data_IF_698085863453
#
_entry.id   IF_698085863453
#
_cell.length_a   1.000
_cell.length_b   1.000
_cell.length_c   1.000
_cell.angle_alpha   90.00
_cell.angle_beta   90.00
_cell.angle_gamma   90.00
#
_symmetry.space_group_name_H-M   'P 1'
#
loop_
_entity.id
_entity.type
_entity.pdbx_description
1 polymer ?
#
# COMPACT_ATOMS: atom_id res chain seq x y z
N UNK A 1 -11.01 11.31 -12.35
CA UNK A 1 -10.81 9.99 -11.53
C UNK A 1 -9.71 10.23 -10.39
N UNK A 2 -8.64 10.01 -11.02
CA UNK A 2 -7.01 9.70 -10.65
C UNK A 2 -7.07 11.30 -9.56
N UNK A 3 -7.76 12.24 -9.49
CA UNK A 3 -7.63 13.41 -8.30
C UNK A 3 -8.23 13.05 -7.03
N UNK A 4 -9.40 12.26 -7.26
CA UNK A 4 -10.38 11.88 -6.02
C UNK A 4 -9.77 10.25 -5.69
N UNK A 5 -9.19 10.02 -6.15
CA UNK A 5 -8.45 8.60 -5.91
C UNK A 5 -7.07 9.15 -5.10
N UNK A 6 -6.71 10.03 -5.21
CA UNK A 6 -5.00 10.30 -4.73
C UNK A 6 -5.76 11.54 -3.28
N UNK A 7 -7.06 12.08 -3.16
CA UNK A 7 -7.33 12.52 -1.93
C UNK A 7 -7.60 11.17 -1.21
N UNK A 8 -8.23 10.46 -1.20
CA UNK A 8 -8.94 8.85 -0.78
C UNK A 8 -7.83 8.43 -0.07
N UNK A 9 -6.70 7.82 -0.60
CA UNK A 9 -5.78 7.33 -0.25
C UNK A 9 -4.37 8.14 0.58
N UNK A 10 -5.00 9.59 0.08
CA UNK A 10 -3.78 10.11 1.08
C UNK A 10 -4.62 10.54 2.74
N UNK A 11 -6.02 10.55 2.56
CA UNK A 11 -6.70 10.76 3.70
C UNK A 11 -6.81 9.53 4.66
N UNK A 12 -6.70 7.57 3.57
CA UNK A 12 -6.25 6.96 4.32
C UNK A 12 -5.62 6.39 5.64
N UNK A 13 -4.34 6.57 4.47
CA UNK A 13 -2.69 6.66 4.73
C UNK A 13 -2.74 8.09 6.07
N UNK A 14 -3.31 8.62 6.16
CA UNK A 14 -3.21 9.96 7.20
C UNK A 14 -4.34 9.14 8.48
N UNK A 15 -5.30 8.50 8.08
CA UNK A 15 -6.04 8.18 8.87
C UNK A 15 -5.17 6.87 9.80
N UNK A 16 -4.05 5.84 8.87
CA UNK A 16 -3.30 4.94 9.67
C UNK A 16 -2.58 5.39 10.14
N UNK A 17 -1.64 6.54 9.53
CA UNK A 17 -0.81 7.38 10.21
C UNK A 17 -1.12 7.61 12.05
N UNK A 18 -2.13 7.86 12.39
CA UNK A 18 -2.98 8.94 13.59
C UNK A 18 -2.99 7.28 13.97
N UNK A 19 -3.90 6.40 13.28
CA UNK A 19 -4.15 5.18 14.39
C UNK A 19 -2.71 4.44 14.98
N UNK A 20 -1.61 4.69 14.35
CA UNK A 20 -0.51 4.00 14.37
C UNK A 20 0.44 4.75 15.27
N UNK A 21 0.27 5.89 14.99
CA UNK A 21 0.99 6.62 16.13
C UNK A 21 0.08 6.18 17.40
N UNK A 22 -1.00 6.57 17.83
CA UNK A 22 -1.85 5.78 18.91
C UNK A 22 -1.32 4.52 19.58
N UNK A 23 -1.04 3.81 18.98
CA UNK A 23 -0.20 2.22 19.67
C UNK A 23 0.65 2.29 19.53
N UNK A 24 1.33 2.72 18.90
CA UNK A 24 3.03 2.80 19.10
C UNK A 24 3.44 3.66 20.33
N UNK A 25 1.96 4.95 20.92
CA UNK A 25 2.40 5.82 22.34
C UNK A 25 2.08 5.18 23.06
N UNK A 26 1.01 4.45 23.38
CA UNK A 26 0.44 4.09 24.51
C UNK A 26 0.41 2.37 24.43
N UNK A 27 0.25 1.45 23.55
CA UNK A 27 -0.19 -0.08 23.61
C UNK A 27 1.88 0.00 23.33
N UNK A 28 2.11 -0.28 22.43
CA UNK A 28 3.83 -0.53 21.80
C UNK A 28 4.69 0.32 22.09
N UNK A 29 4.68 0.77 22.91
CA UNK A 29 5.95 1.91 23.39
C UNK A 29 7.59 1.37 23.14
N UNK A 30 7.74 0.39 23.47
CA UNK A 30 8.79 -0.94 23.24
C UNK A 30 9.03 -1.26 21.97
N UNK A 31 7.91 -1.30 20.85
CA UNK A 31 8.25 -1.82 19.72
C UNK A 31 8.14 -0.77 18.69
N UNK A 32 8.29 0.76 19.15
CA UNK A 32 8.45 1.60 18.13
C UNK A 32 9.96 1.94 17.55
N UNK A 33 9.14 1.67 15.98
CA UNK A 33 10.04 1.75 14.75
C UNK A 33 9.96 3.03 14.36
N UNK A 34 10.95 3.80 13.99
CA UNK A 34 11.27 4.94 13.23
C UNK A 34 10.55 4.28 11.55
N UNK A 35 10.99 3.20 10.86
CA UNK A 35 10.77 2.58 10.29
C UNK A 35 9.32 2.44 9.55
N UNK A 36 8.37 2.49 10.46
CA UNK A 36 6.99 2.35 10.11
C UNK A 36 6.54 3.41 9.22
N UNK A 37 6.86 4.77 9.64
CA UNK A 37 6.62 5.78 8.43
C UNK A 37 7.24 5.48 6.99
N UNK A 38 8.01 4.96 6.88
CA UNK A 38 8.64 4.38 5.58
C UNK A 38 8.43 3.79 4.88
N UNK A 39 7.47 2.84 5.64
CA UNK A 39 6.73 1.40 4.98
C UNK A 39 5.56 2.10 4.84
N UNK A 40 5.20 3.10 5.66
CA UNK A 40 3.55 3.74 5.03
C UNK A 40 3.37 4.67 4.01
N UNK A 41 5.24 5.17 3.84
CA UNK A 41 5.37 5.74 2.33
C UNK A 41 5.31 5.36 1.45
N UNK A 42 5.98 3.93 1.27
CA UNK A 42 6.26 3.42 0.53
C UNK A 42 4.70 2.42 -0.06
N UNK A 43 4.12 2.19 0.63
CA UNK A 43 2.59 1.20 0.71
C UNK A 43 2.07 2.24 -0.13
N UNK A 44 1.98 3.78 0.42
CA UNK A 44 1.41 4.94 -0.30
C UNK A 44 1.35 5.29 -1.57
N UNK A 45 3.57 5.39 -2.37
CA UNK A 45 3.48 5.33 -2.85
C UNK A 45 3.39 4.61 -4.14
N UNK A 46 3.74 2.93 -3.82
CA UNK A 46 3.47 1.69 -4.59
C UNK A 46 2.20 1.82 -5.42
N UNK A 47 0.51 2.17 -4.34
CA UNK A 47 -0.45 1.92 -4.54
C UNK A 47 -0.90 3.37 -5.31
N UNK A 48 -0.50 4.26 -5.22
CA UNK A 48 -0.27 5.59 -5.90
C UNK A 48 -0.15 5.50 -7.43
N UNK A 49 1.18 4.51 -7.63
CA UNK A 49 1.53 4.27 -9.01
C UNK A 49 1.07 3.59 -9.53
N UNK A 50 0.61 2.80 -8.87
CA UNK A 50 -0.67 1.45 -9.12
C UNK A 50 -1.27 2.16 -9.93
N UNK A 51 -2.47 3.07 -9.04
CA UNK A 51 -3.37 3.08 -9.40
C UNK A 51 -3.60 4.34 -10.82
N UNK A 52 -2.01 4.96 -10.71
CA UNK A 52 -2.56 5.50 -12.24
C UNK A 52 -2.05 4.77 -13.41
N UNK A 53 -1.26 3.54 -13.20
CA UNK A 53 -1.08 3.33 -14.15
C UNK A 53 -2.37 2.41 -14.78
N UNK A 54 -3.10 1.88 -13.77
CA UNK A 54 -4.04 1.22 -14.24
C UNK A 54 -5.65 1.75 -14.81
N UNK A 55 -5.57 3.18 -14.10
CA UNK A 55 -6.53 4.23 -14.59
C UNK A 55 -6.24 4.84 -15.98
N UNK A 56 -4.69 4.83 -16.52
CA UNK A 56 -4.63 4.97 -17.78
C UNK A 56 -4.82 4.13 -18.75
N UNK A 57 -4.65 2.83 -18.81
CA UNK A 57 -4.75 1.31 -19.02
C UNK A 57 -6.19 1.36 -19.55
N UNK A 58 -7.02 1.84 -17.98
CA UNK A 58 -8.71 1.74 -18.78
C UNK A 58 -9.01 2.90 -19.60
N UNK A 59 -8.75 4.06 -19.70
CA UNK A 59 -9.10 4.65 -20.38
C UNK A 59 -8.34 4.30 -21.47
N UNK A 60 -7.32 3.91 -22.15
CA UNK A 60 -6.87 3.56 -23.56
C UNK A 60 -7.72 2.17 -24.01
N UNK A 61 -7.56 1.16 -23.10
CA UNK A 61 -8.01 -0.49 -23.75
C UNK A 61 -8.80 -0.67 -22.54
N UNK A 62 -10.18 -0.65 -22.17
CA UNK A 62 -10.58 -1.17 -21.63
C UNK A 62 -10.94 -2.99 -21.31
N UNK A 63 -10.93 -3.40 -22.18
CA UNK A 63 -10.49 -4.95 -22.81
C UNK A 63 -9.77 -5.37 -22.15
N UNK A 64 -8.43 -4.48 -22.28
CA UNK A 64 -7.14 -5.21 -21.35
C UNK A 64 -7.35 -4.77 -20.33
N UNK A 65 -8.03 -4.71 -19.44
CA UNK A 65 -8.32 -3.93 -18.07
C UNK A 65 -7.95 -5.27 -17.25
N UNK A 66 -8.11 -6.33 -17.20
CA UNK A 66 -8.28 -7.49 -16.28
C UNK A 66 -6.83 -8.04 -16.42
N UNK A 67 -5.94 -8.15 -17.59
CA UNK A 67 -4.92 -8.90 -17.99
C UNK A 67 -3.67 -7.44 -17.40
N UNK A 68 -4.07 -6.46 -17.75
CA UNK A 68 -2.95 -5.57 -16.93
C UNK A 68 -2.92 -5.22 -15.85
N UNK A 69 -4.26 -5.43 -14.99
CA UNK A 69 -4.42 -5.73 -13.69
C UNK A 69 -3.49 -6.64 -12.60
N UNK A 70 -4.24 -7.89 -13.03
CA UNK A 70 -2.72 -9.13 -12.98
C UNK A 70 -1.69 -8.69 -13.01
N UNK A 71 -0.74 -8.32 -14.32
CA UNK A 71 0.45 -8.54 -14.26
C UNK A 71 0.62 -7.33 -13.27
N UNK A 72 -0.03 -6.03 -13.12
CA UNK A 72 0.59 -5.18 -12.35
C UNK A 72 0.46 -5.55 -10.91
N UNK A 73 -0.78 -6.02 -10.15
CA UNK A 73 -0.79 -6.90 -9.35
C UNK A 73 0.12 -7.64 -9.01
N UNK A 74 1.04 -8.85 -9.48
CA UNK A 74 1.87 -9.93 -9.44
C UNK A 74 3.51 -8.95 -8.97
N UNK A 75 3.71 -7.90 -10.19
CA UNK A 75 4.69 -6.89 -10.33
C UNK A 75 4.69 -6.55 -8.53
N UNK A 76 3.92 -5.73 -8.43
CA UNK A 76 3.37 -4.76 -7.21
C UNK A 76 3.88 -6.00 -5.94
N UNK A 77 3.31 -7.32 -5.97
CA UNK A 77 3.42 -8.00 -5.00
C UNK A 77 5.26 -8.39 -5.11
N UNK A 78 6.10 -8.46 -6.17
CA UNK A 78 7.23 -8.89 -6.23
C UNK A 78 8.49 -7.24 -5.62
N UNK A 79 7.90 -6.42 -5.89
CA UNK A 79 8.45 -5.11 -5.06
C UNK A 79 8.39 -5.05 -3.50
N UNK A 80 6.95 -5.23 -3.20
CA UNK A 80 6.95 -5.63 -1.78
C UNK A 80 7.77 -6.33 -1.14
N UNK A 81 7.69 -8.00 -1.82
CA UNK A 81 8.91 -8.51 -1.11
C UNK A 81 10.44 -8.39 -1.59
N UNK A 82 10.95 -7.69 -2.15
CA UNK A 82 11.82 -6.66 -2.23
C UNK A 82 12.37 -6.41 -1.47
N UNK A 83 11.54 -5.18 -1.23
CA UNK A 83 11.63 -3.88 -0.11
C UNK A 83 12.03 -5.02 1.17
N UNK A 84 10.48 -5.65 2.02
CA UNK A 84 10.55 -6.41 2.99
C UNK A 84 12.20 -6.99 3.14
N UNK A 85 12.69 -7.77 1.91
CA UNK A 85 13.81 -8.61 1.72
C UNK A 85 14.68 -8.05 2.39
N UNK A 86 14.81 -6.96 1.72
CA UNK A 86 16.18 -5.84 1.68
C UNK A 86 16.59 -5.06 2.69
N UNK A 87 15.03 -4.85 3.49
CA UNK A 87 15.18 -4.26 5.08
C UNK A 87 15.52 -5.86 5.92
N UNK A 88 15.23 -6.65 5.77
CA UNK A 88 15.60 -7.64 6.63
C UNK A 88 17.16 -8.03 6.79
N UNK A 89 17.66 -7.77 5.14
CA UNK A 89 19.25 -8.00 5.49
C UNK A 89 19.64 -7.03 6.15
N UNK A 90 19.45 -5.63 5.73
CA UNK A 90 20.27 -4.78 6.77
C UNK A 90 19.65 -3.83 8.08
N UNK A 91 18.69 -4.69 8.38
CA UNK A 91 18.70 -4.40 9.88
C UNK A 91 18.21 -5.64 10.70
N UNK A 92 19.10 -5.33 11.46
CA UNK A 92 18.96 -6.94 12.34
C UNK A 92 17.98 -6.81 13.90
N UNK A 93 17.53 -5.38 13.82
CA UNK A 93 16.56 -5.19 15.11
C UNK A 93 14.96 -5.16 14.97
N UNK A 94 14.40 -6.32 15.87
CA UNK A 94 12.84 -6.14 15.31
C UNK A 94 12.78 -6.55 14.26
N UNK A 95 13.09 -7.77 13.66
CA UNK A 95 12.57 -7.53 12.33
C UNK A 95 11.12 -8.61 12.42
N UNK A 96 10.99 -9.38 13.54
CA UNK A 96 9.46 -10.26 13.45
C UNK A 96 8.86 -8.81 13.46
N UNK A 97 8.23 -8.05 14.18
CA UNK A 97 7.44 -6.97 14.63
C UNK A 97 7.72 -6.05 13.44
N UNK A 98 8.48 -5.77 12.66
CA UNK A 98 8.72 -5.05 11.23
C UNK A 98 7.83 -5.97 10.36
N UNK A 99 7.93 -7.31 9.98
CA UNK A 99 7.11 -8.22 9.49
C UNK A 99 5.61 -7.81 9.32
N UNK A 100 5.60 -8.00 10.82
CA UNK A 100 3.98 -8.20 11.21
C UNK A 100 3.51 -6.50 10.87
N UNK A 101 4.13 -5.87 11.06
CA UNK A 101 3.23 -4.33 10.96
C UNK A 101 3.40 -4.15 9.50
N UNK A 102 4.32 -4.57 8.62
CA UNK A 102 4.44 -4.21 7.18
C UNK A 102 3.28 -4.87 6.83
N UNK A 103 3.04 -6.34 6.88
CA UNK A 103 2.17 -7.46 6.48
C UNK A 103 0.44 -6.84 6.32
N UNK A 104 0.24 -6.18 8.27
CA UNK A 104 -0.96 -5.36 8.42
C UNK A 104 -1.64 -4.05 7.86
N UNK A 105 -0.27 -3.44 7.15
CA UNK A 105 0.04 -2.11 5.88
C UNK A 105 -0.22 -2.96 4.68
N UNK A 106 0.38 -3.46 4.41
CA UNK A 106 0.29 -4.60 3.18
C UNK A 106 -1.36 -4.95 2.84
N UNK A 107 -1.70 -5.68 3.55
CA UNK A 107 -3.18 -6.05 3.74
C UNK A 107 -4.22 -4.68 3.51
N UNK A 108 -3.97 -3.50 3.95
CA UNK A 108 -4.82 -2.80 4.40
C UNK A 108 -5.03 -2.23 3.31
N UNK A 109 -3.88 -1.51 2.56
CA UNK A 109 -3.63 -1.18 1.09
C UNK A 109 -3.79 -1.84 0.30
N UNK A 110 -3.54 -3.11 -0.15
CA UNK A 110 -4.40 -4.52 -0.98
C UNK A 110 -5.93 -4.44 -0.80
N UNK A 111 -6.72 -4.06 -0.14
CA UNK A 111 -8.11 -4.00 0.29
C UNK A 111 -8.45 -2.93 -0.27
N UNK A 112 -7.69 -2.07 0.25
CA UNK A 112 -8.57 -0.22 -0.31
C UNK A 112 -8.39 -0.30 -1.93
N UNK A 113 -7.10 -0.86 -2.40
CA UNK A 113 -7.21 -1.02 -3.92
C UNK A 113 -7.96 -1.58 -4.63
N UNK A 114 -8.35 -3.01 -4.22
CA UNK A 114 -9.62 -3.90 -4.68
C UNK A 114 -10.27 -3.20 -4.72
N UNK A 115 -11.01 -2.33 -3.45
CA UNK A 115 -12.37 -1.41 -3.69
C UNK A 115 -12.38 -0.42 -4.69
N UNK A 116 -10.82 0.39 -4.45
CA UNK A 116 -10.55 1.36 -5.28
C UNK A 116 -10.91 1.04 -6.69
N UNK A 117 -10.64 -0.17 -7.11
CA UNK A 117 -10.70 -0.45 -8.89
C UNK A 117 -12.40 -0.82 -8.91
N UNK A 118 -12.57 -1.88 -7.99
CA UNK A 118 -14.31 -2.29 -8.09
C UNK A 118 -15.12 -0.79 -8.37
N UNK A 119 -14.90 -0.08 -7.87
CA UNK A 119 -15.14 1.09 -7.49
C UNK A 119 -15.28 1.74 -8.87
N UNK A 120 -14.21 2.08 -9.89
CA UNK A 120 -14.01 2.29 -10.69
C UNK A 120 -14.53 1.21 -12.29
N UNK A 121 -14.82 0.48 -12.11
CA UNK A 121 -15.34 -0.57 -12.56
C UNK A 121 -17.08 -0.48 -12.75
N UNK A 122 -17.72 -0.32 -11.85
CA UNK A 122 -19.26 -0.01 -11.49
C UNK A 122 -19.43 1.34 -11.86
N UNK A 123 -18.63 2.23 -12.33
CA UNK A 123 -19.18 3.71 -12.68
C UNK A 123 -19.67 3.49 -13.84
N UNK A 124 -18.77 2.83 -14.92
CA UNK A 124 -19.43 2.74 -16.42
C UNK A 124 -20.34 1.37 -16.31
#
# INVERSE_FOLDING_TARGET
>A
MFKGFLRKILIFSIIILIIAIILFTTILKEYYMPIYLYSLLFCFAITGLFHFILVNVYNKKPTKFANNYLLLTTIKMLVYLIFVSTYLIFVKINVFWFVIVFLILYLLFAVFEVIAVLSMLKRN
#
